data_IF_270108890726
#
_entry.id   IF_270108890726
#
_cell.length_a   1.000
_cell.length_b   1.000
_cell.length_c   1.000
_cell.angle_alpha   90.00
_cell.angle_beta   90.00
_cell.angle_gamma   90.00
#
_symmetry.space_group_name_H-M   'P 1'
#
loop_
_entity.id
_entity.type
_entity.pdbx_description
1 polymer ?
#
# COMPACT_ATOMS: atom_id res chain seq x y z
N UNK A 1 -2.21 -22.17 -6.49
CA UNK A 1 -0.92 -21.82 -7.95
C UNK A 1 -1.33 -20.66 -8.73
N UNK A 2 -2.79 -20.31 -8.95
CA UNK A 2 -3.47 -19.08 -9.61
C UNK A 2 -3.50 -17.57 -8.56
N UNK A 3 -4.07 -18.21 -6.98
CA UNK A 3 -3.80 -17.33 -6.10
C UNK A 3 -2.66 -16.44 -6.10
N UNK A 4 -1.59 -17.20 -5.69
CA UNK A 4 -0.24 -17.01 -5.28
C UNK A 4 -0.01 -16.07 -6.11
N UNK A 5 0.53 -16.34 -7.76
CA UNK A 5 0.91 -15.45 -8.83
C UNK A 5 -0.22 -13.87 -8.92
N UNK A 6 -1.26 -14.04 -8.55
CA UNK A 6 -2.21 -12.90 -8.61
C UNK A 6 -1.59 -11.91 -7.54
N UNK A 7 -1.60 -12.48 -6.01
CA UNK A 7 -1.21 -12.01 -5.10
C UNK A 7 0.31 -11.05 -5.08
N UNK A 8 1.07 -11.78 -5.90
CA UNK A 8 2.52 -10.98 -6.52
C UNK A 8 2.58 -10.02 -7.18
N UNK A 9 1.83 -10.11 -8.34
CA UNK A 9 1.17 -9.55 -9.19
C UNK A 9 0.65 -8.08 -8.80
N UNK A 10 -0.53 -8.37 -7.69
CA UNK A 10 -1.06 -7.12 -6.58
C UNK A 10 0.16 -6.22 -5.71
N UNK A 11 0.84 -6.91 -4.99
CA UNK A 11 2.41 -6.52 -4.54
C UNK A 11 3.06 -5.84 -5.14
N UNK A 12 3.29 -5.65 -6.24
CA UNK A 12 4.47 -5.33 -7.36
C UNK A 12 3.27 -4.19 -7.53
N UNK A 13 2.34 -4.38 -8.21
CA UNK A 13 1.55 -2.66 -8.77
C UNK A 13 1.02 -1.82 -7.24
N UNK A 14 1.24 -2.65 -6.11
CA UNK A 14 0.61 -1.76 -4.68
C UNK A 14 2.07 -1.00 -4.11
N UNK A 15 3.03 -2.02 -4.60
CA UNK A 15 4.64 -0.67 -4.56
C UNK A 15 5.01 0.12 -5.18
N UNK A 16 4.21 0.03 -6.31
CA UNK A 16 4.85 0.80 -7.72
C UNK A 16 3.85 2.09 -7.34
N UNK A 17 2.39 1.58 -6.53
CA UNK A 17 1.53 2.64 -6.77
C UNK A 17 1.59 3.48 -5.34
N UNK A 18 2.72 3.11 -4.49
CA UNK A 18 2.32 3.75 -2.94
C UNK A 18 2.59 5.05 -2.58
N UNK A 19 3.18 6.11 -3.85
CA UNK A 19 2.67 7.46 -3.42
C UNK A 19 1.77 8.00 -3.84
N UNK A 20 0.71 7.58 -4.79
CA UNK A 20 -0.55 7.74 -5.03
C UNK A 20 -1.66 7.84 -3.90
N UNK A 21 -2.52 8.14 -3.73
CA UNK A 21 -3.71 8.42 -2.91
C UNK A 21 -3.89 6.88 -2.65
N UNK A 22 -3.02 6.13 -2.39
CA UNK A 22 -3.91 4.54 -2.56
C UNK A 22 -4.56 3.76 -1.07
N UNK A 23 -5.50 3.88 -1.11
CA UNK A 23 -6.41 3.33 0.42
C UNK A 23 -6.85 1.95 0.00
N UNK A 24 -8.13 1.16 0.56
CA UNK A 24 -8.37 0.01 0.81
C UNK A 24 -9.57 0.14 -0.73
N UNK A 25 -10.14 0.88 -0.87
CA UNK A 25 -11.12 0.80 -2.13
C UNK A 25 -10.47 0.90 -3.49
N UNK A 26 -9.40 1.71 -3.54
CA UNK A 26 -8.79 1.46 -4.85
C UNK A 26 -8.41 0.28 -5.26
N UNK A 27 -7.64 -0.28 -4.19
CA UNK A 27 -6.88 -1.62 -4.60
C UNK A 27 -8.11 -2.61 -4.34
N UNK A 28 -9.31 -2.36 -3.66
CA UNK A 28 -10.12 -3.96 -4.34
C UNK A 28 -10.96 -3.46 -5.55
N UNK A 29 -10.91 -2.25 -6.00
CA UNK A 29 -11.31 -2.14 -7.46
C UNK A 29 -10.75 -2.58 -8.47
N UNK A 30 -8.87 -2.25 -8.18
CA UNK A 30 -8.47 -2.42 -9.18
C UNK A 30 -8.50 -4.15 -9.43
N UNK A 31 -8.33 -4.66 -7.85
CA UNK A 31 -8.50 -6.06 -8.33
C UNK A 31 -9.38 -6.93 -8.64
N UNK A 32 -10.40 -6.27 -8.78
CA UNK A 32 -12.07 -6.53 -9.07
C UNK A 32 -12.59 -7.35 -7.95
N UNK A 33 -12.30 -7.82 -6.69
CA UNK A 33 -12.47 -8.41 -5.78
C UNK A 33 -13.53 -7.39 -4.62
N UNK A 34 -13.99 -7.47 -4.04
CA UNK A 34 -14.73 -7.12 -3.00
C UNK A 34 -13.69 -7.01 -1.60
N UNK A 35 -13.65 -5.93 -0.88
CA UNK A 35 -12.71 -5.24 -0.05
C UNK A 35 -12.31 -6.77 0.83
N UNK A 36 -13.69 -7.10 1.62
CA UNK A 36 -13.60 -8.44 2.57
C UNK A 36 -12.99 -9.57 1.87
N UNK A 37 -13.09 -9.94 0.54
CA UNK A 37 -12.49 -10.90 -0.03
C UNK A 37 -10.97 -10.91 -0.17
N UNK A 38 -10.60 -9.70 -0.85
CA UNK A 38 -9.28 -9.31 -0.82
C UNK A 38 -8.62 -9.03 0.22
N UNK A 39 -9.01 -8.78 1.48
CA UNK A 39 -8.12 -8.70 2.45
C UNK A 39 -7.80 -10.04 3.57
N UNK A 40 -8.85 -10.71 3.13
CA UNK A 40 -8.64 -11.90 3.29
C UNK A 40 -7.68 -13.06 2.07
N UNK A 41 -7.84 -13.16 1.15
CA UNK A 41 -6.92 -13.53 0.41
C UNK A 41 -5.51 -12.77 0.69
N UNK A 42 -5.44 -12.17 0.61
CA UNK A 42 -3.66 -11.20 1.13
C UNK A 42 -3.35 -11.53 1.93
N UNK A 43 -4.33 -11.95 3.51
CA UNK A 43 -3.66 -12.13 4.40
C UNK A 43 -3.50 -13.81 4.81
N UNK A 44 -4.32 -14.24 3.89
CA UNK A 44 -3.89 -15.95 3.49
C UNK A 44 -2.72 -16.18 3.26
N UNK A 45 -2.10 -15.08 2.45
CA UNK A 45 -0.98 -15.61 1.11
C UNK A 45 0.15 -14.93 2.01
N UNK A 46 0.19 -13.63 2.36
CA UNK A 46 0.92 -12.75 3.19
C UNK A 46 1.55 -12.91 4.40
N UNK A 47 0.39 -13.08 5.02
CA UNK A 47 -0.02 -13.40 7.02
C UNK A 47 0.06 -12.04 7.32
N UNK A 48 -0.07 -10.75 6.72
CA UNK A 48 -0.15 -9.46 6.88
C UNK A 48 -1.92 -9.09 6.55
N UNK A 49 -2.09 -8.00 7.09
CA UNK A 49 -3.60 -7.24 6.46
C UNK A 49 -2.86 -6.32 5.82
N UNK A 50 -3.90 -6.10 4.83
CA UNK A 50 -3.68 -5.91 3.28
C UNK A 50 -2.98 -4.07 3.87
N UNK A 51 -4.21 -3.12 4.79
CA UNK A 51 -3.86 -2.44 4.96
C UNK A 51 -2.79 -1.46 5.93
N UNK A 52 -2.51 -2.82 7.07
CA UNK A 52 -1.12 -2.60 7.73
C UNK A 52 0.49 -2.88 6.78
N UNK A 53 0.22 -3.37 5.50
CA UNK A 53 1.05 -3.97 4.29
C UNK A 53 1.20 -2.44 4.26
N UNK A 54 0.06 -1.51 3.27
CA UNK A 54 -0.04 -0.52 2.80
C UNK A 54 1.02 0.76 3.05
N UNK A 55 0.33 0.36 4.71
CA UNK A 55 0.57 1.39 6.19
C UNK A 55 2.63 2.03 6.18
N UNK A 56 2.77 0.18 6.19
CA UNK A 56 4.52 -0.15 6.71
C UNK A 56 5.33 0.25 5.02
N UNK A 57 4.60 0.30 3.98
CA UNK A 57 5.22 0.28 2.80
C UNK A 57 5.63 2.06 2.32
N UNK A 58 3.80 2.57 3.12
CA UNK A 58 4.26 4.39 3.12
C UNK A 58 4.80 5.00 4.00
N UNK A 59 4.68 4.42 5.08
CA UNK A 59 5.78 4.89 6.17
C UNK A 59 7.46 4.41 5.91
N UNK A 60 7.49 3.28 5.30
CA UNK A 60 9.26 2.97 4.64
C UNK A 60 9.68 4.45 3.50
N UNK A 61 8.74 4.63 2.62
CA UNK A 61 9.00 6.08 1.56
C UNK A 61 8.94 6.91 2.30
N UNK A 62 8.40 7.45 3.08
CA UNK A 62 8.06 8.67 4.01
C UNK A 62 9.79 8.97 4.46
N UNK A 63 9.68 8.11 5.32
CA UNK A 63 11.37 8.19 5.88
C UNK A 63 12.33 8.04 4.98
N UNK A 64 12.44 7.19 3.90
CA UNK A 64 13.64 7.66 2.87
C UNK A 64 13.62 9.20 2.09
N UNK A 65 12.56 9.57 1.88
CA UNK A 65 12.34 11.12 1.52
C UNK A 65 12.98 11.81 2.63
N UNK A 66 12.40 11.50 3.81
CA UNK A 66 12.68 12.66 4.92
C UNK A 66 14.40 12.49 4.96
N UNK A 67 15.13 11.44 4.87
CA UNK A 67 16.52 11.13 4.92
C UNK A 67 17.32 11.46 3.25
N UNK A 68 16.87 11.38 2.50
CA UNK A 68 17.26 11.64 1.27
C UNK A 68 16.98 12.80 0.64
N UNK A 69 15.93 13.56 1.27
CA UNK A 69 15.51 15.05 0.69
C UNK A 69 15.79 15.99 1.72
N UNK A 70 16.01 17.63 1.46
CA UNK A 70 15.65 18.80 2.41
C UNK A 70 14.33 18.45 2.36
N UNK A 71 13.37 17.99 1.99
CA UNK A 71 11.58 18.42 1.70
C UNK A 71 11.11 18.27 2.90
N UNK A 72 10.68 19.73 3.51
CA UNK A 72 9.71 20.21 4.81
C UNK A 72 8.72 18.62 5.24
N UNK A 73 8.88 18.14 6.16
CA UNK A 73 8.50 17.24 7.12
C UNK A 73 6.89 17.27 7.10
N UNK A 74 6.34 18.54 6.71
CA UNK A 74 5.30 18.62 6.51
C UNK A 74 4.36 18.42 5.08
N UNK A 75 5.29 18.32 4.29
CA UNK A 75 5.33 18.43 2.37
C UNK A 75 5.07 16.52 2.55
N UNK A 76 6.21 16.14 3.20
CA UNK A 76 6.29 14.60 3.37
C UNK A 76 4.97 13.61 3.72
N UNK A 77 4.39 14.23 5.04
CA UNK A 77 3.27 14.31 5.83
C UNK A 77 2.03 13.98 5.08
N UNK A 78 1.86 15.25 4.32
CA UNK A 78 0.58 15.79 3.69
C UNK A 78 0.48 14.73 2.15
N UNK A 79 1.68 14.80 1.46
CA UNK A 79 1.77 13.85 0.25
C UNK A 79 1.53 12.59 1.01
N UNK A 80 1.45 11.38 1.87
CA UNK A 80 1.30 10.46 1.94
C UNK A 80 -0.30 10.56 2.75
N UNK A 81 -0.76 11.19 2.73
CA UNK A 81 -2.19 11.39 3.37
C UNK A 81 -2.10 10.76 4.93
N UNK A 82 -0.89 11.24 5.29
CA UNK A 82 -1.25 11.88 6.89
C UNK A 82 -2.11 12.56 6.90
N UNK A 83 -3.43 13.03 6.73
CA UNK A 83 -4.67 14.00 8.01
C UNK A 83 -4.45 14.29 9.13
N UNK A 84 -4.15 15.66 10.14
CA UNK A 84 -3.60 15.36 11.07
C UNK A 84 -5.15 15.32 11.75
#
# INVERSE_FOLDING_TARGET
MMSDAFIHDLIDWIDNNIEARLDLDTVSERAGYSKWHLQRMFKEHTGYPLGEYIRVKKLKKSADRLTSTDEPILNVAISLGFES
#
